data_IF_834251358394
#
_entry.id   IF_834251358394
#
_cell.length_a   1.000
_cell.length_b   1.000
_cell.length_c   1.000
_cell.angle_alpha   90.00
_cell.angle_beta   90.00
_cell.angle_gamma   90.00
#
_symmetry.space_group_name_H-M   'P 1'
#
loop_
_entity.id
_entity.type
_entity.pdbx_description
1 polymer ?
#
# COMPACT_ATOMS: atom_id res chain seq x y z
N UNK A 1 16.17 -2.23 -7.25
CA UNK A 1 16.15 -2.65 -6.38
C UNK A 1 14.96 -3.89 -5.86
N UNK A 2 15.07 -4.91 -5.65
CA UNK A 2 14.36 -5.85 -4.91
C UNK A 2 13.32 -5.60 -4.19
N UNK A 3 12.62 -5.92 -4.12
CA UNK A 3 11.69 -5.82 -3.12
C UNK A 3 10.88 -7.38 -2.62
N UNK A 4 11.58 -7.66 -1.28
CA UNK A 4 11.01 -8.79 -0.90
C UNK A 4 9.26 -8.95 -0.63
N UNK A 5 8.48 -9.19 -1.28
CA UNK A 5 6.58 -9.11 -1.71
C UNK A 5 6.50 -9.66 -0.50
N UNK A 6 7.01 -10.59 0.19
CA UNK A 6 6.46 -11.22 1.52
C UNK A 6 6.42 -10.17 2.69
N UNK A 7 7.89 -9.91 3.04
CA UNK A 7 8.07 -8.58 4.00
C UNK A 7 7.54 -7.42 3.56
N UNK A 8 6.85 -6.98 2.61
CA UNK A 8 5.90 -6.59 1.94
C UNK A 8 4.55 -6.67 2.78
N UNK A 9 4.13 -7.59 1.94
CA UNK A 9 2.77 -8.33 2.37
C UNK A 9 2.35 -8.31 3.91
N UNK A 10 3.31 -8.54 4.73
CA UNK A 10 3.68 -8.88 6.09
C UNK A 10 3.55 -7.42 7.27
N UNK A 11 4.31 -6.48 6.07
CA UNK A 11 4.35 -4.66 7.00
C UNK A 11 3.19 -4.09 7.05
N UNK A 12 2.39 -4.43 5.34
CA UNK A 12 1.42 -3.75 5.45
C UNK A 12 -0.07 -4.60 6.27
N UNK A 13 0.13 -5.96 6.18
CA UNK A 13 -0.57 -6.58 6.74
C UNK A 13 -0.85 -6.00 8.73
N UNK A 14 0.53 -5.70 8.93
CA UNK A 14 0.64 -5.22 10.29
C UNK A 14 -0.43 -4.21 10.33
N UNK A 15 0.17 -2.91 9.65
CA UNK A 15 -0.51 -1.88 9.35
C UNK A 15 -1.28 -1.64 9.44
N UNK A 16 -2.10 -2.10 8.33
CA UNK A 16 -3.57 -2.04 7.84
C UNK A 16 -4.61 -2.80 8.79
N UNK A 17 -4.08 -3.94 9.41
CA UNK A 17 -5.24 -4.64 9.96
C UNK A 17 -5.95 -5.68 9.16
N UNK A 18 -5.57 -5.70 7.38
CA UNK A 18 -6.09 -6.52 6.36
C UNK A 18 -5.12 -7.50 6.19
N UNK A 19 -5.62 -8.83 5.58
CA UNK A 19 -4.78 -9.51 4.70
C UNK A 19 -4.60 -9.08 4.18
N UNK A 20 -3.35 -9.47 3.60
CA UNK A 20 -2.17 -8.87 2.41
C UNK A 20 -1.65 -9.85 1.83
N UNK A 21 -1.80 -9.63 0.96
CA UNK A 21 -0.92 -10.43 -0.42
C UNK A 21 -0.36 -9.88 -1.23
N UNK A 22 0.63 -10.61 -1.74
CA UNK A 22 1.33 -9.36 -2.68
C UNK A 22 2.61 -10.51 -3.64
N UNK A 23 2.54 -10.56 -4.94
CA UNK A 23 3.08 -10.61 -6.26
C UNK A 23 3.49 -9.80 -6.79
N UNK A 24 4.64 -10.26 -8.02
CA UNK A 24 5.40 -9.38 -8.42
C UNK A 24 4.49 -7.94 -9.46
N UNK A 25 3.43 -8.39 -9.41
CA UNK A 25 2.75 -7.34 -10.63
C UNK A 25 1.85 -6.45 -9.78
N UNK A 26 1.22 -7.10 -8.61
CA UNK A 26 0.03 -6.81 -7.59
C UNK A 26 0.68 -7.08 -5.93
N UNK A 27 -0.02 -5.97 -5.09
CA UNK A 27 -0.50 -6.25 -4.12
C UNK A 27 -2.10 -6.37 -3.88
N UNK A 28 -2.48 -7.16 -2.89
CA UNK A 28 -4.32 -7.67 -2.39
C UNK A 28 -4.69 -7.49 -1.17
N UNK A 29 -5.36 -6.73 -0.79
CA UNK A 29 -5.66 -6.31 0.40
C UNK A 29 -7.05 -6.77 0.44
N UNK A 30 -7.61 -7.43 1.50
CA UNK A 30 -8.70 -8.28 1.86
C UNK A 30 -9.20 -7.68 3.18
N UNK A 31 -10.38 -7.37 3.60
CA UNK A 31 -10.62 -6.96 4.80
C UNK A 31 -11.86 -8.18 4.56
N UNK A 32 -12.14 -8.89 5.84
CA UNK A 32 -13.60 -9.46 5.86
C UNK A 32 -14.73 -9.23 6.44
N UNK A 33 -14.42 -7.92 7.15
CA UNK A 33 -15.70 -7.24 7.99
C UNK A 33 -15.54 -5.53 8.28
N UNK A 34 -16.44 -4.50 7.12
CA UNK A 34 -17.16 -5.66 5.98
C UNK A 34 -15.91 -6.35 4.93
N UNK A 35 -17.07 -6.59 4.00
CA UNK A 35 -15.79 -7.54 3.19
C UNK A 35 -15.22 -6.69 2.13
N UNK A 36 -14.49 -6.66 1.98
CA UNK A 36 -13.43 -5.62 0.67
C UNK A 36 -12.44 -6.36 0.28
N UNK A 37 -12.34 -6.27 -0.91
CA UNK A 37 -10.97 -6.37 -1.62
C UNK A 37 -10.96 -5.19 -2.89
N UNK A 38 -9.25 -4.87 -2.04
CA UNK A 38 -8.64 -3.95 -2.78
C UNK A 38 -7.48 -4.13 -3.70
N UNK A 39 -7.50 -4.82 -5.24
CA UNK A 39 -6.46 -4.68 -5.91
C UNK A 39 -5.33 -3.57 -6.12
N UNK A 40 -4.10 -3.17 -5.88
CA UNK A 40 -3.29 -2.36 -6.03
C UNK A 40 -2.16 -3.06 -7.10
N UNK A 41 -2.47 -2.25 -8.43
CA UNK A 41 -1.22 -3.02 -9.11
C UNK A 41 0.07 -2.23 -9.72
N UNK A 42 0.79 -2.53 -8.71
CA UNK A 42 2.47 -2.35 -8.49
C UNK A 42 3.52 -3.03 -9.25
N UNK A 43 4.85 -2.33 -9.63
CA UNK A 43 5.76 -3.03 -9.89
C UNK A 43 6.75 -2.80 -8.46
N UNK A 44 8.06 -3.46 -8.55
CA UNK A 44 8.79 -3.13 -7.66
C UNK A 44 9.52 -1.95 -7.76
N UNK A 45 9.29 -1.14 -8.98
CA UNK A 45 10.04 -0.04 -9.57
C UNK A 45 9.12 1.18 -9.01
N UNK A 46 7.96 0.97 -9.28
CA UNK A 46 6.80 1.87 -9.03
C UNK A 46 6.90 2.18 -7.15
N UNK A 47 7.12 1.03 -6.36
CA UNK A 47 7.02 0.62 -5.15
C UNK A 47 8.39 1.69 -4.61
N UNK A 48 9.43 1.25 -5.28
CA UNK A 48 10.80 1.94 -4.78
C UNK A 48 10.44 3.36 -4.96
N UNK A 49 9.88 3.82 -6.10
CA UNK A 49 9.74 5.53 -6.77
C UNK A 49 8.73 6.10 -5.63
N UNK A 50 7.89 4.89 -5.12
CA UNK A 50 6.97 5.82 -4.27
C UNK A 50 7.88 6.40 -2.76
N UNK A 51 8.76 5.26 -2.31
CA UNK A 51 9.36 4.78 -0.84
C UNK A 51 10.58 6.29 -1.52
N UNK A 52 10.55 6.63 -2.68
CA UNK A 52 11.66 7.50 -2.81
C UNK A 52 11.02 9.08 -2.67
N UNK A 53 10.10 9.06 -3.11
CA UNK A 53 8.68 10.23 -2.72
C UNK A 53 8.46 10.62 -1.74
N UNK A 54 8.46 9.60 -1.06
CA UNK A 54 7.48 9.43 0.96
C UNK A 54 8.95 9.85 1.61
N UNK A 55 10.11 9.56 1.47
CA UNK A 55 11.20 9.75 2.26
C UNK A 55 11.76 11.19 1.46
N UNK A 56 11.50 11.92 0.81
CA UNK A 56 11.59 13.22 0.29
C UNK A 56 10.57 14.00 0.87
N UNK A 57 9.32 13.81 1.32
CA UNK A 57 8.20 14.45 1.85
C UNK A 57 8.85 14.19 3.37
N UNK A 58 8.68 13.45 4.06
CA UNK A 58 9.50 12.81 5.58
C UNK A 58 10.16 14.23 5.74
N UNK A 59 11.50 14.15 4.72
CA UNK A 59 12.67 14.94 4.94
C UNK A 59 12.26 16.87 5.10
N UNK A 60 11.24 17.24 4.36
CA UNK A 60 10.88 18.37 4.11
C UNK A 60 9.93 18.93 5.42
N UNK A 61 9.54 17.62 6.47
CA UNK A 61 8.95 18.03 7.71
C UNK A 61 10.01 17.71 8.55
N UNK A 62 11.09 17.50 8.24
CA UNK A 62 12.20 16.76 9.66
C UNK A 62 12.27 15.32 9.90
N UNK A 63 11.32 14.41 9.36
CA UNK A 63 11.54 13.03 9.30
C UNK A 63 12.86 12.59 8.77
N UNK A 64 13.15 11.67 9.26
CA UNK A 64 13.82 10.35 8.84
C UNK A 64 13.69 9.49 7.81
N UNK A 65 14.89 9.76 6.71
CA UNK A 65 14.73 8.46 5.70
C UNK A 65 14.22 6.85 5.98
N UNK A 66 13.68 6.79 5.71
CA UNK A 66 12.98 5.25 6.14
C UNK A 66 13.65 4.33 4.61
N UNK A 67 14.19 2.96 4.91
CA UNK A 67 14.01 2.09 4.06
C UNK A 67 13.07 0.89 3.82
N UNK A 68 12.28 0.72 4.98
CA UNK A 68 11.41 0.38 5.88
C UNK A 68 9.82 0.01 4.51
N UNK A 69 9.61 -0.66 3.88
CA UNK A 69 8.52 -0.85 2.81
C UNK A 69 6.85 -0.94 3.34
N UNK A 70 7.38 -0.82 4.42
CA UNK A 70 5.84 -0.75 5.95
C UNK A 70 5.65 0.67 5.84
N UNK A 71 6.36 1.77 5.37
CA UNK A 71 6.05 3.37 5.30
C UNK A 71 5.23 3.37 4.63
N UNK A 72 4.61 2.71 3.52
CA UNK A 72 4.13 2.85 2.43
C UNK A 72 2.28 2.58 3.24
N UNK A 73 2.38 2.52 4.27
CA UNK A 73 0.83 1.90 4.82
C UNK A 73 0.78 3.43 5.14
N UNK A 74 1.10 4.45 5.24
CA UNK A 74 0.54 5.49 5.41
C UNK A 74 -0.34 6.17 4.19
N UNK A 75 0.50 6.40 3.01
CA UNK A 75 -0.07 6.57 2.16
C UNK A 75 -1.32 5.42 1.37
N UNK A 76 -1.05 4.41 1.87
CA UNK A 76 -2.34 3.50 1.81
C UNK A 76 -3.41 3.59 2.79
N UNK A 77 -3.38 3.62 3.82
CA UNK A 77 -4.54 4.04 5.22
C UNK A 77 -5.36 5.45 4.65
N UNK A 78 -4.92 6.36 3.92
CA UNK A 78 -5.60 7.52 3.73
C UNK A 78 -6.54 6.94 1.88
N UNK A 79 -5.73 6.34 1.51
CA UNK A 79 -6.32 5.41 0.25
C UNK A 79 -7.48 4.42 0.61
N UNK A 80 -7.07 3.69 1.33
CA UNK A 80 -8.04 2.59 1.79
C UNK A 80 -8.90 3.16 2.99
N UNK A 81 -9.32 4.30 3.58
CA UNK A 81 -10.10 5.12 4.32
C UNK A 81 -11.55 4.39 3.95
N UNK A 82 -12.60 4.37 5.25
CA UNK A 82 -13.40 4.34 5.03
C UNK A 82 -14.35 4.51 3.62
N UNK A 83 -14.92 3.48 2.80
CA UNK A 83 -14.59 3.45 1.46
C UNK A 83 -16.79 2.79 1.27
N UNK A 84 -17.47 3.40 0.64
CA UNK A 84 -18.21 2.88 0.50
C UNK A 84 -18.40 1.49 -0.81
N UNK A 85 -18.83 0.41 -1.00
CA UNK A 85 -18.70 -0.56 -1.62
C UNK A 85 -17.71 -1.74 -1.72
N UNK A 86 -17.82 -2.73 -2.06
CA UNK A 86 -17.04 -3.74 -2.05
C UNK A 86 -15.29 -4.48 -3.11
N UNK A 87 -15.20 -3.43 -3.68
CA UNK A 87 -14.31 -3.22 -4.71
C UNK A 87 -13.48 -2.26 -4.95
N UNK A 88 -12.19 -2.30 -4.51
CA UNK A 88 -11.32 -1.35 -4.76
C UNK A 88 -10.47 -1.41 -5.91
N UNK A 89 -9.79 -0.65 -6.91
CA UNK A 89 -9.01 -1.03 -7.86
C UNK A 89 -7.91 0.19 -7.22
N UNK A 90 -6.48 -0.10 -7.01
CA UNK A 90 -5.44 1.04 -6.95
C UNK A 90 -4.41 1.07 -8.11
N UNK A 91 -4.65 1.75 -8.56
CA UNK A 91 -3.18 2.34 -9.60
C UNK A 91 -2.57 3.23 -9.31
N UNK A 92 -0.71 3.40 -8.86
CA UNK A 92 -0.08 4.50 -8.25
C UNK A 92 -0.02 4.59 -6.79
N UNK A 93 -0.76 5.48 -6.46
CA UNK A 93 -1.61 5.90 -5.60
C UNK A 93 -2.94 6.32 -5.23
N UNK A 94 -3.87 6.15 -6.58
CA UNK A 94 -5.07 6.63 -6.67
C UNK A 94 -5.80 5.14 -6.41
N UNK A 95 -6.95 5.37 -5.50
CA UNK A 95 -8.16 4.42 -5.33
C UNK A 95 -9.25 4.48 -6.13
N UNK A 96 -9.77 3.65 -6.92
CA UNK A 96 -11.14 3.82 -7.57
C UNK A 96 -12.08 2.47 -6.94
N UNK A 97 -13.05 3.37 -6.29
CA UNK A 97 -13.93 2.43 -6.39
C UNK A 97 -15.32 1.74 -7.15
N UNK A 98 -15.34 0.26 -6.85
CA UNK A 98 -16.27 0.20 -7.83
C UNK A 98 -18.03 -0.10 -7.10
N UNK A 99 -19.24 -0.11 -7.09
CA UNK A 99 -19.83 -0.71 -6.08
C UNK A 99 -20.49 -2.37 -6.41
#
# INVERSE_FOLDING_TARGET
MSIDRAELANALAEATGWSVTADPHRVTFTNDDPPQVVIWTVTDSDIGQLMYNENRRAQGHGGKRTADPGALWLLLTEALGPFDGSRGYMDGTDVTVHE
#
